data_IF_581715063543
#
_entry.id   IF_581715063543
#
_cell.length_a   1.000
_cell.length_b   1.000
_cell.length_c   1.000
_cell.angle_alpha   90.00
_cell.angle_beta   90.00
_cell.angle_gamma   90.00
#
_symmetry.space_group_name_H-M   'P 1'
#
loop_
_entity.id
_entity.type
_entity.pdbx_description
1 polymer ?
#
# COMPACT_ATOMS: atom_id res chain seq x y z
N UNK A 1 -1.68 3.61 -9.24
CA UNK A 1 -1.24 4.44 -10.10
C UNK A 1 -0.98 6.34 -10.02
N UNK A 2 -2.00 6.60 -9.45
CA UNK A 2 -1.96 8.51 -9.56
C UNK A 2 -1.22 8.52 -8.77
N UNK A 3 -1.07 8.02 -7.22
CA UNK A 3 -0.29 8.31 -6.10
C UNK A 3 1.57 8.23 -6.77
N UNK A 4 1.63 6.94 -7.89
CA UNK A 4 3.22 6.66 -8.25
C UNK A 4 3.61 7.40 -9.06
N UNK A 5 2.61 7.78 -9.97
CA UNK A 5 2.26 8.99 -11.32
C UNK A 5 2.78 10.12 -10.67
N UNK A 6 2.02 10.94 -9.18
CA UNK A 6 2.11 11.86 -8.73
C UNK A 6 3.73 11.91 -8.26
N UNK A 7 4.10 11.15 -7.42
CA UNK A 7 5.46 11.34 -6.83
C UNK A 7 6.50 11.60 -7.70
N UNK A 8 6.50 10.06 -9.29
CA UNK A 8 7.39 10.02 -10.49
C UNK A 8 7.73 11.45 -10.78
N UNK A 9 6.46 12.31 -10.79
CA UNK A 9 6.35 13.47 -11.58
C UNK A 9 7.26 15.17 -10.67
N UNK A 10 7.01 14.28 -9.50
CA UNK A 10 7.97 15.15 -8.34
C UNK A 10 9.50 15.25 -8.25
N UNK A 11 9.78 13.81 -8.27
CA UNK A 11 11.15 13.24 -8.87
C UNK A 11 11.70 13.95 -10.00
N UNK A 12 11.12 13.79 -10.90
CA UNK A 12 11.36 14.89 -11.93
C UNK A 12 11.20 16.27 -12.13
N UNK A 13 10.83 17.02 -11.51
CA UNK A 13 10.63 18.27 -11.53
C UNK A 13 11.74 18.63 -10.61
N UNK A 14 12.62 17.99 -9.61
CA UNK A 14 13.40 18.25 -8.40
C UNK A 14 12.69 18.46 -7.19
N UNK A 15 11.38 18.67 -7.24
CA UNK A 15 10.48 18.60 -6.19
C UNK A 15 11.03 17.74 -4.48
N UNK A 16 11.19 16.40 -5.41
CA UNK A 16 11.90 15.19 -4.21
C UNK A 16 13.15 14.73 -5.26
N UNK A 17 14.23 14.75 -4.26
CA UNK A 17 15.61 14.18 -4.19
C UNK A 17 15.74 12.65 -4.08
N UNK A 18 15.67 12.24 -5.26
CA UNK A 18 16.43 10.38 -5.08
C UNK A 18 17.66 10.35 -3.92
N UNK A 19 17.55 9.08 -3.32
CA UNK A 19 18.86 8.55 -3.20
C UNK A 19 19.86 8.30 -3.65
N UNK A 20 21.21 8.27 -3.28
CA UNK A 20 22.23 8.10 -4.44
C UNK A 20 21.86 6.75 -4.76
N UNK A 21 22.60 6.39 -6.15
CA UNK A 21 21.98 5.10 -6.91
C UNK A 21 22.28 3.79 -6.27
N UNK A 22 23.72 3.57 -5.19
CA UNK A 22 24.22 2.99 -4.22
C UNK A 22 23.34 2.52 -3.06
N UNK A 23 22.46 3.61 -2.94
CA UNK A 23 21.98 3.30 -1.69
C UNK A 23 20.52 2.72 -2.26
N UNK A 24 19.55 3.02 -3.00
CA UNK A 24 18.21 2.39 -3.70
C UNK A 24 19.15 0.93 -4.40
N UNK A 25 20.44 0.58 -4.82
CA UNK A 25 20.28 -0.36 -5.40
C UNK A 25 20.45 -1.29 -3.78
N UNK A 26 20.82 -0.60 -3.11
CA UNK A 26 21.16 -1.92 -1.48
C UNK A 26 19.44 -1.90 -0.89
N UNK A 27 18.79 -0.86 -1.16
CA UNK A 27 17.43 -1.16 -0.84
C UNK A 27 16.66 -2.04 -1.17
N UNK A 28 16.82 -2.19 -2.85
CA UNK A 28 16.69 -3.22 -3.80
C UNK A 28 16.82 -4.81 -3.05
N UNK A 29 18.33 -4.91 -3.06
CA UNK A 29 19.00 -5.95 -2.81
C UNK A 29 17.98 -6.81 -1.55
N UNK A 30 18.51 -5.59 -0.43
CA UNK A 30 17.97 -5.74 0.75
C UNK A 30 16.07 -6.76 0.97
N UNK A 31 15.35 -5.65 -0.22
CA UNK A 31 13.97 -6.80 -0.01
C UNK A 31 14.37 -8.11 -0.80
N UNK A 32 14.98 -7.87 -1.85
CA UNK A 32 15.28 -9.36 -2.31
C UNK A 32 15.87 -10.65 -1.30
N UNK A 33 16.39 -10.39 -0.54
CA UNK A 33 17.15 -10.78 0.18
C UNK A 33 16.23 -11.56 1.51
N UNK A 34 15.32 -10.32 2.04
CA UNK A 34 14.14 -10.54 2.71
C UNK A 34 13.45 -11.37 2.40
N UNK A 35 12.89 -11.34 0.82
CA UNK A 35 12.22 -12.49 0.51
C UNK A 35 12.68 -13.98 0.01
N UNK A 36 13.71 -13.74 0.02
CA UNK A 36 14.77 -15.00 -0.36
C UNK A 36 14.77 -15.60 0.97
N UNK A 37 14.94 -15.15 2.11
CA UNK A 37 14.64 -15.69 3.54
C UNK A 37 13.64 -16.19 3.93
N UNK A 38 12.40 -15.71 3.44
CA UNK A 38 11.02 -16.33 4.13
C UNK A 38 10.60 -17.37 2.56
N UNK A 39 11.43 -17.83 1.63
CA UNK A 39 11.28 -19.15 0.48
C UNK A 39 10.50 -18.81 -0.59
N UNK A 40 10.10 -17.04 -1.07
CA UNK A 40 9.04 -16.54 -1.52
C UNK A 40 9.80 -17.00 -2.82
N UNK A 41 8.62 -17.56 -4.15
CA UNK A 41 9.44 -16.98 -5.57
C UNK A 41 9.60 -15.59 -5.67
N UNK A 42 10.28 -15.84 -6.94
CA UNK A 42 10.65 -14.71 -7.48
C UNK A 42 9.31 -13.68 -8.26
N UNK A 43 8.29 -14.78 -8.21
CA UNK A 43 6.95 -13.85 -8.89
C UNK A 43 6.63 -13.11 -8.75
N UNK A 44 6.37 -13.51 -7.27
CA UNK A 44 5.63 -12.21 -6.72
C UNK A 44 5.97 -10.89 -5.81
N UNK A 45 7.43 -11.06 -6.88
CA UNK A 45 8.04 -10.03 -6.12
C UNK A 45 7.89 -8.55 -6.29
N UNK A 46 6.05 -8.40 -7.15
CA UNK A 46 5.79 -7.07 -7.32
C UNK A 46 4.60 -7.21 -6.38
N UNK A 47 3.96 -8.08 -5.66
CA UNK A 47 2.87 -7.82 -5.22
C UNK A 47 3.20 -7.16 -3.59
N UNK A 48 1.94 -6.14 -3.56
CA UNK A 48 2.11 -5.49 -2.58
C UNK A 48 0.76 -5.92 -1.51
N UNK A 49 0.37 -7.46 -1.79
CA UNK A 49 -0.29 -7.70 -0.97
C UNK A 49 -0.49 -7.25 0.73
N UNK A 50 0.64 -7.51 1.21
CA UNK A 50 1.22 -7.50 2.60
C UNK A 50 2.28 -6.14 3.20
N UNK A 51 2.15 -5.14 2.23
CA UNK A 51 2.90 -4.01 2.49
C UNK A 51 1.95 -2.94 1.80
N UNK A 52 0.56 -3.11 1.34
CA UNK A 52 0.09 -2.21 0.58
C UNK A 52 -0.31 -1.10 1.52
N UNK A 53 -0.79 -1.12 2.44
CA UNK A 53 -1.53 0.45 3.66
C UNK A 53 0.11 0.76 3.95
N UNK A 54 1.31 0.62 4.39
CA UNK A 54 2.13 1.22 3.95
C UNK A 54 2.85 1.54 3.18
N UNK A 55 3.03 0.71 1.71
CA UNK A 55 3.49 1.52 0.36
C UNK A 55 2.43 2.69 0.18
N UNK A 56 1.32 2.79 0.37
CA UNK A 56 0.08 3.53 0.01
C UNK A 56 0.30 4.81 0.80
N UNK A 57 0.56 4.72 2.17
CA UNK A 57 0.62 5.16 3.42
C UNK A 57 2.06 6.16 2.69
N UNK A 58 3.20 5.48 2.56
CA UNK A 58 4.51 6.21 2.20
C UNK A 58 4.42 7.35 0.66
N UNK A 59 3.36 6.77 0.15
CA UNK A 59 3.51 7.31 -1.50
C UNK A 59 2.48 8.77 -1.41
N UNK A 60 1.77 8.52 -0.66
CA UNK A 60 0.82 9.55 -0.39
C UNK A 60 1.54 10.74 0.49
N UNK A 61 2.41 10.57 1.25
CA UNK A 61 3.42 11.54 2.15
C UNK A 61 4.15 12.08 1.68
N UNK A 62 5.01 11.67 0.64
CA UNK A 62 5.79 11.54 -0.74
C UNK A 62 4.93 12.58 -1.42
N UNK A 63 3.54 12.66 -1.86
CA UNK A 63 2.92 13.56 -2.64
C UNK A 63 1.87 14.45 -2.19
N UNK A 64 2.08 15.03 -1.04
CA UNK A 64 1.54 15.71 -0.22
C UNK A 64 0.29 15.39 -0.27
N UNK A 65 -0.14 14.33 -0.31
CA UNK A 65 -1.71 14.20 0.22
C UNK A 65 -1.92 13.48 1.48
N UNK A 66 -3.40 13.99 1.87
CA UNK A 66 -3.61 13.84 3.15
C UNK A 66 -4.22 12.48 2.74
N UNK A 67 -4.09 11.07 3.70
CA UNK A 67 -5.01 10.04 3.77
C UNK A 67 -6.21 10.53 5.09
N UNK A 68 -7.11 9.76 5.35
CA UNK A 68 -7.83 9.42 6.59
C UNK A 68 -7.05 9.56 7.28
N UNK A 69 -7.74 9.51 8.96
CA UNK A 69 -6.65 9.08 9.81
C UNK A 69 -7.22 7.14 10.41
N UNK A 70 -8.19 6.97 9.41
CA UNK A 70 -9.12 5.73 10.01
C UNK A 70 -8.53 4.83 8.50
N UNK A 71 -7.63 5.57 7.10
CA UNK A 71 -7.21 4.68 6.05
C UNK A 71 -6.26 3.27 6.51
N UNK A 72 -5.26 3.52 7.16
CA UNK A 72 -4.69 1.81 7.18
C UNK A 72 -6.03 0.71 8.26
N UNK A 73 -6.84 1.37 9.07
CA UNK A 73 -8.55 0.39 9.34
C UNK A 73 -8.70 0.34 8.56
N UNK A 74 -9.41 0.82 7.94
CA UNK A 74 -10.47 1.01 6.54
C UNK A 74 -9.58 -0.09 5.56
N UNK A 75 -8.49 -0.13 4.91
CA UNK A 75 -8.30 -0.92 4.23
C UNK A 75 -7.33 -2.14 4.55
N UNK A 76 -7.07 -2.36 6.04
CA UNK A 76 -6.57 -3.36 6.41
C UNK A 76 -8.13 -4.42 6.52
N UNK A 77 -9.48 -3.71 7.54
CA UNK A 77 -10.18 -4.67 7.58
C UNK A 77 -11.07 -4.96 6.06
N UNK A 78 -10.85 -4.26 5.04
CA UNK A 78 -11.74 -4.13 3.66
C UNK A 78 -11.07 -5.69 3.25
N UNK A 79 -9.43 -5.68 3.43
CA UNK A 79 -8.96 -7.37 2.81
C UNK A 79 -9.46 -7.91 3.31
N UNK A 80 -9.11 -8.65 4.90
CA UNK A 80 -9.67 -8.84 5.68
C UNK A 80 -10.83 -9.49 5.71
N UNK A 81 -11.85 -8.69 5.56
CA UNK A 81 -13.59 -9.24 5.15
C UNK A 81 -13.77 -9.89 3.58
N UNK A 82 -13.19 -9.17 2.76
CA UNK A 82 -13.23 -9.80 1.49
C UNK A 82 -12.74 -11.39 1.55
N UNK A 83 -11.35 -11.19 1.56
CA UNK A 83 -11.24 -12.79 1.94
C UNK A 83 -11.71 -13.96 3.09
N UNK A 84 -12.13 -13.59 4.05
CA UNK A 84 -12.12 -14.09 5.20
C UNK A 84 -13.86 -14.69 5.38
N UNK A 85 -14.52 -13.27 4.95
CA UNK A 85 -15.83 -13.66 5.35
C UNK A 85 -16.88 -13.63 4.30
N UNK A 86 -16.48 -12.43 3.07
CA UNK A 86 -17.32 -12.86 2.14
C UNK A 86 -17.03 -13.21 0.97
N UNK A 87 -15.73 -14.16 0.56
CA UNK A 87 -15.27 -14.95 -0.40
C UNK A 87 -15.64 -14.48 -1.83
N UNK A 88 -16.51 -15.02 -2.33
CA UNK A 88 -16.66 -14.80 -3.91
C UNK A 88 -17.83 -14.05 -3.68
N UNK A 89 -18.98 -14.43 -2.89
CA UNK A 89 -19.54 -13.04 -2.72
C UNK A 89 -19.60 -11.73 -2.58
N UNK A 90 -18.56 -11.11 -2.02
CA UNK A 90 -18.44 -10.18 -1.49
C UNK A 90 -18.96 -9.15 -2.53
N UNK A 91 -19.02 -9.40 -3.79
CA UNK A 91 -19.59 -8.26 -5.06
C UNK A 91 -21.12 -7.99 -4.78
N UNK A 92 -21.83 -9.30 -4.31
CA UNK A 92 -23.01 -9.13 -4.00
C UNK A 92 -23.32 -8.61 -2.73
N UNK A 93 -22.59 -8.27 -1.33
CA UNK A 93 -23.02 -7.95 -0.23
C UNK A 93 -22.05 -6.88 0.37
N UNK A 94 -21.00 -6.83 -0.40
CA UNK A 94 -20.08 -5.54 0.03
C UNK A 94 -20.95 -3.85 0.10
N UNK A 95 -20.88 -3.95 1.31
CA UNK A 95 -21.66 -2.36 2.04
C UNK A 95 -20.27 -1.71 2.74
N UNK A 96 -19.44 -1.26 1.71
CA UNK A 96 -18.57 -0.38 2.38
C UNK A 96 -18.83 0.87 2.92
N UNK A 97 -20.06 1.62 2.70
CA UNK A 97 -20.32 2.59 3.11
C UNK A 97 -20.79 2.18 4.38
N UNK A 98 -21.35 0.95 5.42
CA UNK A 98 -21.83 0.59 6.38
C UNK A 98 -20.44 0.77 6.82
N UNK A 99 -19.32 0.16 6.61
CA UNK A 99 -17.90 -0.03 7.58
C UNK A 99 -17.23 1.02 7.55
N UNK A 100 -17.17 1.88 6.36
CA UNK A 100 -16.73 3.18 6.60
C UNK A 100 -17.28 4.23 7.75
N UNK A 101 -18.48 4.35 8.35
CA UNK A 101 -19.56 4.35 9.13
C UNK A 101 -19.11 4.17 10.32
N UNK A 102 -18.96 2.64 10.53
CA UNK A 102 -18.34 1.97 11.79
C UNK A 102 -17.30 2.30 12.26
N UNK A 103 -16.52 2.23 11.64
CA UNK A 103 -14.97 2.18 11.35
C UNK A 103 -14.65 4.36 12.38
N UNK A 104 -15.40 5.31 11.43
CA UNK A 104 -15.27 6.38 12.14
C UNK A 104 -15.74 6.81 13.01
N UNK A 105 -17.09 6.08 13.37
CA UNK A 105 -18.00 6.17 14.95
C UNK A 105 -16.94 5.24 15.77
N UNK A 106 -16.34 4.71 15.56
CA UNK A 106 -15.48 4.03 16.46
C UNK A 106 -14.28 4.75 16.72
N UNK A 107 -13.48 6.08 16.56
CA UNK A 107 -12.39 7.00 16.86
C UNK A 107 -12.60 7.81 17.87
#
# INVERSE_FOLDING_TARGET
MELQATWVAKVLSGTVELPSREVMADSVQKSYSEMGKIGSSKHPTHSLQNDEVEYVSWLAAKSDKRLPRSWKKITFNTIVKRVLYYGENYRDIWAVDKWIREIDSSL
#
